data_IF_686956048682
#
_entry.id   IF_686956048682
#
_cell.length_a   1.000
_cell.length_b   1.000
_cell.length_c   1.000
_cell.angle_alpha   90.00
_cell.angle_beta   90.00
_cell.angle_gamma   90.00
#
_symmetry.space_group_name_H-M   'P 1'
#
loop_
_entity.id
_entity.type
_entity.pdbx_description
1 polymer ?
#
# COMPACT_ATOMS: atom_id res chain seq x y z
N UNK A 1 13.97 -0.92 -19.38
CA UNK A 1 12.87 0.03 -18.30
C UNK A 1 11.86 0.10 -19.13
N UNK A 2 10.62 -1.05 -18.82
CA UNK A 2 9.28 -0.92 -19.51
C UNK A 2 8.33 0.12 -18.34
N UNK A 3 7.78 1.28 -18.78
CA UNK A 3 6.70 1.49 -17.67
C UNK A 3 5.63 0.33 -17.47
N UNK A 4 5.71 -0.23 -18.52
CA UNK A 4 4.41 -0.91 -18.79
C UNK A 4 4.22 -2.46 -17.19
N UNK A 5 5.86 -3.09 -16.59
CA UNK A 5 5.39 -3.59 -15.31
C UNK A 5 5.20 -3.02 -14.60
N UNK A 6 5.47 -1.74 -14.64
CA UNK A 6 5.05 -0.91 -13.33
C UNK A 6 3.67 -0.71 -12.93
N UNK A 7 2.95 -0.11 -13.95
CA UNK A 7 1.38 0.22 -14.16
C UNK A 7 0.70 -1.26 -14.47
N UNK A 8 -0.20 -1.57 -13.18
CA UNK A 8 -0.71 -2.74 -13.48
C UNK A 8 -2.40 -2.30 -13.17
N UNK A 9 -3.17 -2.80 -13.85
CA UNK A 9 -5.03 -2.69 -14.03
C UNK A 9 -5.44 -2.59 -12.96
N UNK A 10 -6.80 -2.37 -12.64
CA UNK A 10 -7.71 -2.40 -11.49
C UNK A 10 -8.82 -2.99 -12.37
N UNK A 11 -9.66 -3.28 -11.58
CA UNK A 11 -11.47 -3.61 -11.77
C UNK A 11 -12.34 -2.48 -12.43
N UNK A 12 -11.40 -1.04 -11.81
CA UNK A 12 -11.46 -0.21 -12.61
C UNK A 12 -10.41 0.54 -13.47
N UNK A 13 -10.72 0.45 -15.09
CA UNK A 13 -9.79 0.80 -15.87
C UNK A 13 -9.15 1.76 -16.04
N UNK A 14 -9.90 3.26 -15.21
CA UNK A 14 -9.05 4.28 -14.81
C UNK A 14 -8.41 5.02 -13.44
N UNK A 15 -8.30 4.05 -12.61
CA UNK A 15 -7.89 4.08 -11.45
C UNK A 15 -6.22 3.38 -12.07
N UNK A 16 -5.37 4.37 -11.74
CA UNK A 16 -4.06 3.64 -11.48
C UNK A 16 -3.26 3.06 -10.20
N UNK A 17 -3.07 1.73 -10.79
CA UNK A 17 -2.39 0.98 -9.58
C UNK A 17 -0.95 0.98 -10.06
N UNK A 18 -0.04 1.55 -9.55
CA UNK A 18 1.42 2.15 -9.74
C UNK A 18 2.15 0.81 -8.70
N UNK A 19 2.98 -0.48 -8.95
CA UNK A 19 4.09 -0.58 -8.04
C UNK A 19 5.41 0.39 -7.64
N UNK A 20 5.21 0.76 -6.51
CA UNK A 20 6.31 1.45 -6.37
C UNK A 20 7.51 1.04 -5.57
N UNK A 21 7.25 -0.44 -4.96
CA UNK A 21 8.61 -1.63 -5.22
C UNK A 21 9.70 -1.51 -6.38
N UNK A 22 9.02 -1.85 -7.45
CA UNK A 22 9.80 -1.63 -8.86
C UNK A 22 10.73 -0.97 -8.82
N UNK A 23 10.13 0.49 -8.34
CA UNK A 23 10.68 1.38 -8.55
C UNK A 23 11.70 2.20 -7.24
N UNK A 24 11.88 0.97 -6.37
CA UNK A 24 12.92 1.34 -5.11
C UNK A 24 14.17 0.67 -5.75
N UNK A 25 15.10 1.14 -6.59
CA UNK A 25 16.05 0.04 -6.44
C UNK A 25 17.61 -0.08 -5.72
N UNK A 26 17.16 0.80 -4.78
CA UNK A 26 17.74 0.51 -3.58
C UNK A 26 17.53 0.04 -2.25
N UNK A 27 16.68 -0.47 -1.90
CA UNK A 27 16.19 -1.04 -0.87
C UNK A 27 15.34 -2.61 -1.04
N UNK A 28 16.64 -3.75 -0.20
CA UNK A 28 16.60 -5.07 -0.57
C UNK A 28 15.14 -5.77 -0.08
N UNK A 29 14.75 -5.46 0.69
CA UNK A 29 13.33 -5.71 1.10
C UNK A 29 12.38 -4.86 1.94
N UNK A 30 10.93 -5.00 1.10
CA UNK A 30 9.77 -4.38 0.85
C UNK A 30 9.01 -5.39 0.78
N UNK A 31 7.48 -5.16 1.67
CA UNK A 31 6.08 -5.46 1.38
C UNK A 31 5.55 -5.01 0.08
N UNK A 32 4.74 -5.74 -0.63
CA UNK A 32 4.11 -5.72 -1.51
C UNK A 32 3.47 -3.95 -1.03
N UNK A 33 3.86 -2.87 -2.30
CA UNK A 33 3.41 -1.37 -2.13
C UNK A 33 2.95 -0.78 -3.28
N UNK A 34 2.06 -0.27 -3.09
CA UNK A 34 1.49 -0.20 -4.54
C UNK A 34 0.63 1.74 -4.38
N UNK A 35 0.94 2.59 -4.94
CA UNK A 35 0.13 3.84 -5.49
C UNK A 35 -0.94 3.31 -6.12
N UNK A 36 -2.36 3.82 -5.61
CA UNK A 36 -3.53 4.12 -6.11
C UNK A 36 -3.76 5.40 -6.23
N UNK A 37 -4.50 5.81 -7.84
CA UNK A 37 -4.98 7.13 -7.73
C UNK A 37 -6.43 7.45 -8.53
N UNK A 38 -7.30 7.76 -8.01
CA UNK A 38 -8.74 7.97 -8.40
C UNK A 38 -8.85 9.37 -9.12
N UNK A 39 -8.84 9.62 -10.30
CA UNK A 39 -8.89 10.46 -11.04
C UNK A 39 -10.57 10.98 -11.46
N UNK A 40 -11.28 10.24 -11.13
CA UNK A 40 -12.44 10.65 -10.69
C UNK A 40 -13.49 11.21 -10.15
N UNK A 41 -14.26 12.30 -9.94
CA UNK A 41 -14.99 13.47 -9.21
C UNK A 41 -15.68 12.79 -7.89
N UNK A 42 -16.14 11.24 -8.42
CA UNK A 42 -16.39 10.77 -6.95
C UNK A 42 -15.84 9.59 -6.43
N UNK A 43 -16.03 9.47 -5.22
CA UNK A 43 -15.80 8.21 -4.43
C UNK A 43 -15.48 6.97 -5.19
N UNK A 44 -14.63 6.04 -5.47
CA UNK A 44 -14.44 4.44 -6.11
C UNK A 44 -14.20 3.70 -5.07
N UNK A 45 -14.41 1.98 -4.83
CA UNK A 45 -13.43 1.06 -4.59
C UNK A 45 -13.56 0.53 -5.83
N UNK A 46 -12.46 -0.06 -5.90
CA UNK A 46 -11.58 -1.16 -6.41
C UNK A 46 -11.36 -2.36 -5.55
N UNK A 47 -11.25 -3.84 -5.84
CA UNK A 47 -10.16 -4.78 -5.18
C UNK A 47 -8.93 -4.66 -5.35
N UNK A 48 -8.40 -4.71 -3.85
CA UNK A 48 -7.12 -5.18 -3.45
C UNK A 48 -6.81 -6.62 -3.24
N UNK A 49 -5.42 -6.83 -2.90
CA UNK A 49 -5.36 -8.12 -2.85
C UNK A 49 -4.72 -9.43 -3.51
N UNK A 50 -4.18 -10.49 -3.64
CA UNK A 50 -4.29 -11.22 -3.94
C UNK A 50 -4.72 -12.72 -3.63
N UNK A 51 -5.56 -13.54 -4.10
CA UNK A 51 -6.40 -15.08 -3.86
C UNK A 51 -5.25 -15.59 -2.86
N UNK A 52 -6.16 -16.38 -2.24
CA UNK A 52 -4.91 -17.36 -0.92
C UNK A 52 -4.24 -17.26 0.00
N UNK A 53 -3.81 -15.44 -0.22
CA UNK A 53 -3.11 -14.99 0.89
C UNK A 53 -3.99 -14.30 1.68
N UNK A 54 -3.05 -13.89 3.22
CA UNK A 54 -3.82 -13.32 4.04
C UNK A 54 -2.98 -11.64 4.49
N UNK A 55 -3.51 -10.49 4.58
CA UNK A 55 -2.38 -9.48 5.12
C UNK A 55 -3.20 -8.24 5.38
N UNK A 56 -2.87 -7.68 5.97
CA UNK A 56 -3.04 -6.28 6.47
C UNK A 56 -3.21 -5.08 5.33
N UNK A 57 -3.85 -4.22 5.33
CA UNK A 57 -4.13 -2.90 4.46
C UNK A 57 -3.08 -1.76 5.47
N UNK A 58 -2.18 -0.89 5.17
CA UNK A 58 -1.51 0.18 5.78
C UNK A 58 -1.58 1.64 4.95
N UNK A 59 -2.15 2.32 4.89
CA UNK A 59 -2.31 3.24 4.27
C UNK A 59 -1.20 4.42 5.11
N UNK A 60 -0.10 4.68 4.33
CA UNK A 60 1.01 5.76 4.01
C UNK A 60 0.34 6.76 4.16
N UNK A 61 -0.39 7.45 3.66
CA UNK A 61 -0.49 8.67 3.46
C UNK A 61 -1.36 9.30 4.75
N UNK A 62 -2.42 8.20 5.47
CA UNK A 62 -3.53 7.80 6.70
C UNK A 62 -2.58 7.99 8.14
N UNK A 63 -1.31 6.76 7.19
CA UNK A 63 -0.16 6.31 8.98
C UNK A 63 -1.20 5.44 9.50
N UNK A 64 -2.21 4.39 8.58
CA UNK A 64 -2.94 3.41 9.56
C UNK A 64 -3.34 2.62 8.75
N UNK A 65 -3.70 1.40 9.82
CA UNK A 65 -4.63 0.46 8.89
C UNK A 65 -5.86 0.54 8.53
N UNK A 66 -6.27 0.44 7.15
CA UNK A 66 -7.36 0.64 6.71
C UNK A 66 -8.14 -0.83 7.11
N UNK A 67 -7.42 -1.98 6.77
CA UNK A 67 -8.09 -3.04 7.40
C UNK A 67 -6.90 -3.97 7.81
N UNK A 68 -7.73 -5.19 8.47
CA UNK A 68 -6.89 -6.38 8.74
C UNK A 68 -6.81 -7.94 8.66
N UNK A 69 -6.56 -8.65 8.79
CA UNK A 69 -6.69 -10.24 8.65
C UNK A 69 -7.55 -10.36 7.26
N UNK A 70 -7.16 -9.54 6.01
CA UNK A 70 -7.87 -10.10 4.94
C UNK A 70 -7.46 -10.83 4.14
N UNK A 71 -8.52 -12.06 3.35
CA UNK A 71 -8.17 -13.38 2.72
C UNK A 71 -8.61 -12.54 1.75
N UNK A 72 -7.77 -13.20 0.89
CA UNK A 72 -7.58 -13.33 -1.06
C UNK A 72 -7.96 -11.59 -1.38
N UNK A 73 -9.34 -11.35 -1.73
CA UNK A 73 -9.19 -9.62 -2.58
C UNK A 73 -10.47 -9.55 -0.99
N UNK A 74 -10.05 -7.56 -1.27
CA UNK A 74 -10.93 -6.97 -0.48
C UNK A 74 -11.23 -5.59 -0.95
N UNK A 75 -12.30 -4.89 -0.35
CA UNK A 75 -12.71 -3.29 -1.12
C UNK A 75 -11.29 -2.39 -0.43
N UNK A 76 -11.03 -1.67 -1.45
CA UNK A 76 -10.58 -0.34 -1.12
C UNK A 76 -10.83 0.75 -1.68
N UNK A 77 -11.86 2.18 -0.60
CA UNK A 77 -12.16 2.88 -1.22
C UNK A 77 -11.03 4.35 -1.38
N UNK A 78 -11.25 4.58 -2.53
CA UNK A 78 -10.29 5.73 -2.84
C UNK A 78 -10.81 6.97 -2.95
N UNK A 79 -10.86 8.34 -2.20
CA UNK A 79 -11.95 9.74 -2.60
C UNK A 79 -11.60 10.43 -3.89
N UNK A 80 -12.11 11.17 -4.37
CA UNK A 80 -12.50 11.90 -5.48
C UNK A 80 -11.07 12.78 -5.91
N UNK A 81 -10.13 12.48 -6.88
CA UNK A 81 -8.85 13.32 -6.97
C UNK A 81 -8.20 13.24 -6.25
N UNK A 82 -7.47 11.73 -5.71
CA UNK A 82 -7.00 11.62 -4.41
C UNK A 82 -6.39 10.37 -5.12
N UNK A 83 -4.84 10.52 -4.12
CA UNK A 83 -3.93 9.29 -4.34
C UNK A 83 -4.05 8.59 -2.44
N UNK A 84 -3.81 7.15 -2.80
CA UNK A 84 -3.33 6.39 -1.58
C UNK A 84 -2.33 5.91 -1.75
N UNK A 85 -0.59 5.47 -1.09
CA UNK A 85 -0.03 4.28 -0.93
C UNK A 85 -0.14 3.18 -0.14
N UNK A 86 -0.29 2.32 -0.19
CA UNK A 86 -1.15 1.02 0.05
C UNK A 86 0.29 0.13 0.21
N UNK A 87 0.34 -0.60 1.60
CA UNK A 87 0.96 -1.47 1.70
C UNK A 87 0.11 -2.92 2.37
N UNK A 88 0.76 -3.64 1.85
CA UNK A 88 0.31 -5.21 1.99
C UNK A 88 0.79 -6.09 3.14
N UNK A 89 0.62 -5.75 4.20
CA UNK A 89 1.30 -6.54 5.41
C UNK A 89 0.86 -8.15 5.46
N UNK A 90 1.81 -8.49 4.85
CA UNK A 90 0.64 -10.55 5.12
C UNK A 90 0.97 -11.02 6.66
N UNK A 91 -0.31 -11.82 6.58
CA UNK A 91 -0.58 -11.88 8.33
C UNK A 91 0.61 -13.00 8.75
N UNK A 92 0.18 -13.30 9.88
CA UNK A 92 1.46 -13.56 11.17
C UNK A 92 2.68 -12.77 11.63
N UNK A 93 2.87 -11.77 10.40
CA UNK A 93 3.71 -10.94 10.91
C UNK A 93 3.83 -9.88 12.36
N UNK A 94 4.16 -10.59 13.49
CA UNK A 94 3.47 -9.94 14.51
C UNK A 94 4.86 -9.06 15.39
N UNK A 95 5.69 -8.84 14.70
CA UNK A 95 6.73 -8.05 15.42
C UNK A 95 6.96 -6.70 14.92
N UNK A 96 6.09 -5.57 15.57
CA UNK A 96 6.10 -4.39 15.05
C UNK A 96 7.21 -3.66 16.17
N UNK A 97 7.86 -2.72 15.47
CA UNK A 97 8.54 -2.06 16.85
C UNK A 97 8.57 -0.18 16.01
N UNK A 98 8.72 0.96 16.87
CA UNK A 98 9.15 2.39 16.29
C UNK A 98 9.96 2.45 17.03
N UNK A 99 11.05 2.77 16.06
CA UNK A 99 12.45 3.49 16.19
C UNK A 99 12.35 4.85 15.22
N UNK A 100 12.95 5.80 15.98
CA UNK A 100 13.14 6.92 15.88
C UNK A 100 12.31 7.23 14.72
N UNK A 101 10.93 6.99 15.18
CA UNK A 101 9.58 7.70 14.61
C UNK A 101 9.46 6.93 13.49
N UNK A 102 10.28 5.69 13.15
CA UNK A 102 9.84 4.89 11.62
C UNK A 102 9.13 3.48 12.52
N UNK A 103 8.08 3.45 11.66
CA UNK A 103 7.28 2.14 11.89
C UNK A 103 8.26 0.57 11.59
N UNK A 104 8.74 -0.69 11.93
CA UNK A 104 9.49 -1.24 11.38
C UNK A 104 8.68 -2.78 11.75
N UNK A 105 8.19 -3.65 10.99
CA UNK A 105 7.91 -4.84 10.96
C UNK A 105 8.89 -5.88 10.86
N UNK A 106 8.82 -7.17 11.13
CA UNK A 106 10.18 -7.85 11.25
C UNK A 106 11.14 -7.65 10.80
N UNK A 107 11.72 -6.35 11.05
CA UNK A 107 12.87 -5.35 10.38
C UNK A 107 12.71 -4.96 9.12
N UNK A 108 11.45 -5.41 8.61
CA UNK A 108 11.21 -4.38 7.96
C UNK A 108 10.44 -2.90 7.74
N UNK A 109 11.29 -1.57 7.08
CA UNK A 109 10.44 -0.57 7.78
C UNK A 109 9.73 -0.10 6.84
N UNK A 110 8.21 -0.07 7.43
CA UNK A 110 7.27 0.24 6.38
C UNK A 110 6.56 1.61 6.50
N UNK A 111 7.10 2.28 7.48
CA UNK A 111 6.74 3.98 7.71
C UNK A 111 8.04 4.78 7.79
N UNK A 112 7.85 5.81 7.55
CA UNK A 112 9.22 6.32 7.87
C UNK A 112 8.91 7.70 8.69
N UNK A 113 7.98 8.12 8.58
CA UNK A 113 7.09 9.18 9.33
C UNK A 113 6.32 8.87 10.22
N UNK A 114 5.56 7.74 10.32
CA UNK A 114 4.68 7.02 11.16
C UNK A 114 3.72 8.23 11.80
N UNK A 115 3.24 9.27 10.50
CA UNK A 115 2.70 10.48 10.94
C UNK A 115 2.99 11.58 11.57
N UNK A 116 4.80 11.41 11.63
CA UNK A 116 5.54 13.36 11.88
C UNK A 116 5.41 13.71 10.50
N UNK A 117 5.31 14.89 10.72
CA UNK A 117 5.77 15.80 9.87
C UNK A 117 7.67 16.21 9.62
N UNK A 118 7.89 16.03 8.82
CA UNK A 118 9.15 16.38 8.42
C UNK A 118 9.76 17.51 9.22
N UNK A 119 10.71 17.57 10.26
CA UNK A 119 10.98 18.57 10.43
C UNK A 119 12.31 19.35 9.04
#
# INVERSE_FOLDING_TARGET
MWLGELIQPTDDPYILKLDVVKTDFLENRTFPTYLYFNPWEEKKSILVGTEGEVFDLYDLKDHRYIAKGQKGECRLEILPRSARVIVLIPAGVNRVEEVDGKRIINGVVIDYLNGREPE
#
